data_IF_272281912335
#
_entry.id   IF_272281912335
#
_cell.length_a   1.000
_cell.length_b   1.000
_cell.length_c   1.000
_cell.angle_alpha   90.00
_cell.angle_beta   90.00
_cell.angle_gamma   90.00
#
_symmetry.space_group_name_H-M   'P 1'
#
loop_
_entity.id
_entity.type
_entity.pdbx_description
1 polymer ?
#
# COMPACT_ATOMS: atom_id res chain seq x y z
N UNK A 1 1.80 1.82 28.63
CA UNK A 1 1.68 0.67 28.20
C UNK A 1 2.54 -0.25 28.85
N UNK A 2 1.98 -1.46 29.40
CA UNK A 2 3.02 -2.25 30.15
C UNK A 2 3.85 -2.90 29.59
N UNK A 3 5.10 -3.72 30.05
CA UNK A 3 5.80 -4.35 29.10
C UNK A 3 5.22 -5.85 28.66
N UNK A 4 4.40 -6.17 29.31
CA UNK A 4 3.38 -7.27 28.56
C UNK A 4 2.88 -6.91 27.05
N UNK A 5 2.11 -6.09 27.18
CA UNK A 5 1.20 -5.58 25.83
C UNK A 5 2.46 -5.36 25.04
N UNK A 6 3.50 -4.49 24.90
CA UNK A 6 4.85 -4.36 23.85
C UNK A 6 5.44 -5.14 23.51
N UNK A 7 5.59 -6.28 24.33
CA UNK A 7 6.36 -7.34 23.71
C UNK A 7 5.52 -8.35 22.65
N UNK A 8 3.95 -8.23 23.42
CA UNK A 8 3.01 -8.74 22.12
C UNK A 8 2.68 -8.34 20.81
N UNK A 9 2.75 -6.76 20.85
CA UNK A 9 1.98 -5.93 19.94
C UNK A 9 3.80 -5.96 18.58
N UNK A 10 5.05 -6.29 19.42
CA UNK A 10 5.86 -6.57 18.68
C UNK A 10 6.34 -7.96 18.08
N UNK A 11 5.96 -8.84 18.59
CA UNK A 11 5.83 -10.08 18.48
C UNK A 11 4.82 -10.17 17.18
N UNK A 12 3.59 -9.76 17.36
CA UNK A 12 2.53 -9.63 16.20
C UNK A 12 3.84 -9.19 14.70
N UNK A 13 4.30 -7.84 15.13
CA UNK A 13 4.30 -7.18 13.96
C UNK A 13 5.44 -7.51 13.21
N UNK A 14 6.39 -8.63 13.97
CA UNK A 14 7.35 -10.02 13.13
C UNK A 14 6.84 -10.63 12.33
N UNK A 15 5.70 -11.34 13.22
CA UNK A 15 5.28 -12.35 12.78
C UNK A 15 3.92 -12.45 11.23
N UNK A 16 3.28 -10.80 11.52
CA UNK A 16 2.86 -10.55 10.33
C UNK A 16 3.94 -9.93 9.20
N UNK A 17 5.16 -9.03 9.46
CA UNK A 17 6.06 -9.09 8.44
C UNK A 17 6.36 -9.97 7.70
N UNK A 18 6.86 -10.82 7.86
CA UNK A 18 6.94 -12.21 7.36
C UNK A 18 6.13 -13.21 7.08
N UNK A 19 4.91 -12.90 7.37
CA UNK A 19 3.62 -13.62 6.61
C UNK A 19 3.51 -13.00 5.62
N UNK A 20 3.85 -11.43 5.53
CA UNK A 20 3.18 -10.66 4.10
C UNK A 20 4.56 -10.67 3.59
N UNK A 21 5.16 -11.43 3.91
CA UNK A 21 7.02 -11.59 2.71
C UNK A 21 7.13 -10.41 2.14
N UNK A 22 6.87 -9.36 2.80
CA UNK A 22 7.48 -7.96 2.73
C UNK A 22 8.81 -7.90 2.39
N UNK A 23 9.53 -8.64 2.64
CA UNK A 23 10.98 -8.88 3.41
C UNK A 23 11.86 -9.59 2.06
N UNK A 24 10.63 -10.32 1.00
CA UNK A 24 11.62 -10.72 -0.02
C UNK A 24 12.13 -9.93 -1.19
N UNK A 25 13.54 -10.02 -1.61
CA UNK A 25 13.73 -9.07 -2.67
C UNK A 25 13.47 -9.50 -4.34
N UNK A 26 12.52 -10.28 -4.02
CA UNK A 26 12.10 -11.00 -5.81
C UNK A 26 11.24 -10.27 -6.03
N UNK A 27 10.67 -10.98 -7.41
CA UNK A 27 9.55 -9.90 -7.91
C UNK A 27 7.94 -10.24 -6.59
N UNK A 28 7.25 -9.18 -6.83
CA UNK A 28 5.65 -9.30 -6.39
C UNK A 28 4.87 -9.65 -6.98
N UNK A 29 4.16 -10.50 -6.31
CA UNK A 29 2.76 -10.94 -7.35
C UNK A 29 3.06 -11.35 -9.21
N UNK A 30 3.91 -11.94 -9.60
CA UNK A 30 3.93 -12.41 -10.55
C UNK A 30 4.29 -11.24 -11.78
N UNK A 31 4.82 -10.06 -11.08
CA UNK A 31 5.65 -8.59 -11.59
C UNK A 31 6.91 -8.36 -11.67
N UNK A 32 7.64 -7.86 -12.37
CA UNK A 32 9.09 -7.13 -12.06
C UNK A 32 9.19 -6.32 -11.09
N UNK A 33 8.67 -5.76 -10.73
CA UNK A 33 8.37 -4.86 -9.46
C UNK A 33 8.52 -5.52 -7.90
N UNK A 34 9.51 -4.92 -7.20
CA UNK A 34 9.52 -4.94 -5.59
C UNK A 34 8.53 -4.45 -4.85
N UNK A 35 8.07 -5.58 -3.64
CA UNK A 35 6.70 -4.72 -2.76
C UNK A 35 6.46 -3.17 -3.24
N UNK A 36 7.28 -2.51 -2.44
CA UNK A 36 6.93 -1.46 -2.11
C UNK A 36 6.81 -0.09 -3.66
N UNK A 37 7.23 -0.98 -5.18
CA UNK A 37 6.89 -0.39 -6.17
C UNK A 37 5.40 -0.99 -6.56
N UNK A 38 4.92 -2.25 -6.30
CA UNK A 38 3.75 -2.81 -6.80
C UNK A 38 2.55 -2.04 -6.23
N UNK A 39 2.74 -1.80 -4.60
CA UNK A 39 2.13 -0.71 -3.58
C UNK A 39 1.71 0.05 -4.25
N UNK A 40 2.81 1.22 -4.65
CA UNK A 40 2.49 2.62 -5.16
C UNK A 40 1.98 2.43 -6.48
N UNK A 41 2.18 1.32 -6.99
CA UNK A 41 1.58 1.23 -8.52
C UNK A 41 -0.07 0.94 -8.66
N UNK A 42 -0.63 0.05 -7.71
CA UNK A 42 -2.14 -0.45 -6.97
C UNK A 42 -2.61 0.78 -6.13
N UNK A 43 -2.18 1.76 -5.67
CA UNK A 43 -2.61 2.71 -5.16
C UNK A 43 -3.15 3.73 -5.57
N UNK A 44 -2.44 3.96 -7.39
CA UNK A 44 -2.50 4.71 -8.18
C UNK A 44 -3.76 4.33 -9.25
N UNK A 45 -4.02 3.13 -8.91
CA UNK A 45 -4.64 2.16 -9.81
C UNK A 45 -5.95 2.58 -9.14
N UNK A 46 -6.40 2.60 -7.70
CA UNK A 46 -7.87 2.39 -6.94
C UNK A 46 -7.97 4.09 -6.73
N UNK A 47 -7.07 4.81 -6.70
CA UNK A 47 -6.94 6.21 -6.38
C UNK A 47 -6.71 6.91 -7.30
N UNK A 48 -7.28 7.27 -8.48
CA UNK A 48 -7.00 7.79 -9.77
C UNK A 48 -6.83 8.99 -9.79
N UNK A 49 -7.23 9.93 -8.90
CA UNK A 49 -6.65 11.31 -8.48
C UNK A 49 -5.69 11.72 -7.77
N UNK A 50 -4.77 10.69 -7.34
CA UNK A 50 -3.75 10.62 -6.22
C UNK A 50 -2.50 11.38 -6.15
N UNK A 51 -1.96 12.42 -5.95
CA UNK A 51 -1.45 13.02 -6.17
C UNK A 51 0.34 12.19 -5.60
N UNK A 52 1.35 12.54 -5.93
CA UNK A 52 2.79 12.42 -5.71
C UNK A 52 2.81 12.21 -4.23
N UNK A 53 2.21 13.83 -3.57
CA UNK A 53 2.51 14.03 -2.06
C UNK A 53 1.43 12.90 -1.51
N UNK A 54 0.00 13.12 -1.97
CA UNK A 54 -1.01 11.61 -1.65
C UNK A 54 -0.61 10.64 -1.43
N UNK A 55 0.55 10.20 -2.05
CA UNK A 55 0.80 9.26 -2.00
C UNK A 55 2.08 8.83 -1.03
N UNK A 56 3.26 10.04 -0.86
CA UNK A 56 4.11 9.79 0.20
C UNK A 56 3.19 10.24 1.74
N UNK A 57 2.03 10.70 2.02
CA UNK A 57 1.48 10.68 3.08
C UNK A 57 0.72 9.20 3.04
N UNK A 58 -0.06 8.95 2.28
CA UNK A 58 -1.09 7.53 2.77
C UNK A 58 -0.07 6.39 2.33
N UNK A 59 1.08 6.21 2.04
CA UNK A 59 1.55 5.05 1.89
C UNK A 59 2.83 5.34 3.28
N UNK A 60 3.21 6.43 3.69
CA UNK A 60 4.41 7.24 4.48
C UNK A 60 5.80 6.92 4.04
N UNK A 61 5.82 7.01 2.70
CA UNK A 61 6.87 6.51 1.83
C UNK A 61 8.01 8.09 1.56
N UNK A 62 8.73 8.09 1.69
CA UNK A 62 9.71 9.49 1.51
C UNK A 62 9.66 9.98 0.05
N UNK A 63 9.68 10.89 0.06
CA UNK A 63 9.20 12.14 -1.46
C UNK A 63 10.52 11.70 -2.60
N UNK A 64 11.49 11.57 -2.15
CA UNK A 64 12.52 11.25 -2.84
C UNK A 64 12.17 9.70 -3.65
N UNK A 65 12.13 8.92 -3.12
CA UNK A 65 11.43 7.47 -3.29
C UNK A 65 10.31 7.26 -3.82
N UNK A 66 9.51 7.92 -3.82
CA UNK A 66 8.11 8.26 -4.92
C UNK A 66 8.51 8.33 -6.06
N UNK A 67 9.73 9.73 -6.23
CA UNK A 67 9.46 10.81 -7.11
C UNK A 67 10.56 9.94 -8.47
N UNK A 68 11.53 8.83 -7.58
CA UNK A 68 12.42 7.80 -8.65
C UNK A 68 11.39 6.79 -9.10
N UNK A 69 10.53 6.09 -8.57
CA UNK A 69 9.52 5.02 -8.99
C UNK A 69 8.62 5.98 -9.87
N UNK A 70 7.66 7.00 -9.84
CA UNK A 70 7.06 7.44 -10.79
C UNK A 70 7.76 7.46 -12.11
N UNK A 71 9.24 8.01 -11.92
CA UNK A 71 10.00 8.53 -13.25
C UNK A 71 10.23 7.03 -13.75
N UNK A 72 10.48 6.18 -13.08
CA UNK A 72 10.79 4.77 -13.53
C UNK A 72 9.53 4.22 -14.32
N UNK A 73 8.40 4.28 -13.54
CA UNK A 73 7.17 4.05 -14.40
C UNK A 73 6.93 4.72 -15.68
N UNK A 74 7.25 6.32 -15.46
CA UNK A 74 6.86 7.07 -16.71
C UNK A 74 7.64 6.39 -17.48
N UNK A 75 9.27 5.84 -17.67
CA UNK A 75 9.83 5.53 -18.65
C UNK A 75 9.45 4.39 -19.03
N UNK A 76 8.81 3.56 -18.31
CA UNK A 76 8.64 1.87 -18.52
C UNK A 76 7.21 1.82 -19.21
N UNK A 77 6.41 3.72 -19.20
CA UNK A 77 5.27 3.27 -19.88
C UNK A 77 4.37 2.91 -19.14
N UNK A 78 4.31 2.74 -18.14
CA UNK A 78 2.96 2.64 -16.99
C UNK A 78 2.46 3.62 -16.98
N UNK A 79 2.61 4.87 -16.75
CA UNK A 79 2.12 5.76 -16.44
C UNK A 79 2.51 6.92 -17.06
N UNK A 80 1.64 8.11 -17.06
CA UNK A 80 2.01 9.33 -17.79
C UNK A 80 1.85 10.62 -16.81
N UNK A 81 2.57 11.79 -16.96
CA UNK A 81 2.40 13.11 -15.95
C UNK A 81 1.83 14.52 -16.65
N UNK A 82 0.74 14.52 -16.24
CA UNK A 82 0.48 15.89 -16.77
C UNK A 82 0.12 17.29 -15.77
N UNK A 83 0.52 17.85 -16.22
CA UNK A 83 0.32 19.33 -15.88
C UNK A 83 -1.07 19.98 -15.51
N UNK A 84 -1.59 20.01 -14.29
CA UNK A 84 -2.96 20.39 -14.41
C UNK A 84 -2.86 22.13 -14.61
N UNK A 85 -4.13 22.37 -15.39
CA UNK A 85 -3.97 24.02 -15.58
C UNK A 85 -4.67 24.81 -14.87
N UNK A 86 -3.83 25.60 -14.32
CA UNK A 86 -4.47 26.30 -12.95
C UNK A 86 -4.03 25.79 -11.22
N UNK A 87 -3.28 24.66 -11.66
CA UNK A 87 -2.63 24.87 -10.10
C UNK A 87 -0.93 24.51 -10.61
N UNK A 88 -0.25 26.02 -9.52
CA UNK A 88 1.61 25.89 -10.20
C UNK A 88 1.64 24.37 -9.79
N UNK A 89 2.46 23.70 -10.49
CA UNK A 89 3.79 22.85 -9.75
C UNK A 89 2.75 21.36 -9.91
N UNK A 90 1.53 20.88 -9.82
CA UNK A 90 0.93 19.77 -9.36
C UNK A 90 0.42 19.28 -11.06
N UNK A 91 0.85 18.10 -11.10
CA UNK A 91 1.15 16.73 -11.96
C UNK A 91 0.07 15.90 -11.52
N UNK A 92 -0.86 15.36 -12.70
CA UNK A 92 -1.61 14.85 -12.60
C UNK A 92 -1.25 13.26 -12.50
N UNK A 93 -1.59 12.39 -12.63
CA UNK A 93 -0.93 11.00 -12.53
C UNK A 93 -2.01 10.09 -13.56
N UNK A 94 -1.71 9.83 -14.29
CA UNK A 94 -2.74 8.64 -15.24
C UNK A 94 -2.07 7.39 -15.76
N UNK A 95 -2.40 6.30 -15.48
CA UNK A 95 -2.18 5.06 -15.97
C UNK A 95 -2.35 4.92 -17.31
N UNK A 96 -1.10 4.31 -18.11
CA UNK A 96 -1.86 3.82 -19.17
C UNK A 96 -2.39 2.57 -19.03
N UNK A 97 -2.86 2.23 -20.55
CA UNK A 97 -3.38 0.75 -20.54
C UNK A 97 -2.02 -0.40 -20.20
N UNK A 98 -0.91 -0.56 -19.96
CA UNK A 98 -0.04 -0.88 -19.74
C UNK A 98 -0.01 -1.38 -18.13
N UNK A 99 0.00 -0.24 -17.31
CA UNK A 99 -0.27 0.28 -16.52
C UNK A 99 -1.42 -0.36 -15.68
N UNK A 100 -2.39 0.32 -15.91
CA UNK A 100 -3.96 -0.85 -15.55
C UNK A 100 -3.32 -2.49 -15.68
N UNK A 101 -3.05 -2.61 -16.91
CA UNK A 101 -3.03 -4.33 -16.78
C UNK A 101 -2.13 -4.63 -15.85
N UNK A 102 -1.09 -4.34 -15.45
CA UNK A 102 -0.01 -4.33 -14.41
C UNK A 102 -0.77 -4.27 -12.64
N UNK A 103 -1.41 -3.56 -12.80
CA UNK A 103 -2.05 -2.93 -11.55
C UNK A 103 -2.76 -4.31 -11.50
N UNK A 104 -3.98 -4.83 -12.20
CA UNK A 104 -4.82 -5.86 -12.39
C UNK A 104 -4.27 -7.20 -12.37
N UNK A 105 -2.72 -7.12 -12.58
CA UNK A 105 -2.06 -8.14 -12.47
C UNK A 105 -1.66 -8.31 -10.78
N UNK A 106 -0.90 -7.70 -10.31
CA UNK A 106 -0.89 -7.18 -8.81
C UNK A 106 -2.17 -7.48 -7.77
N UNK A 107 -3.32 -7.42 -8.54
CA UNK A 107 -4.73 -7.59 -7.37
C UNK A 107 -4.93 -9.10 -7.33
N UNK A 108 -5.04 -9.62 -8.73
CA UNK A 108 -5.11 -10.72 -8.97
C UNK A 108 -4.08 -11.98 -8.22
N UNK A 109 -2.91 -11.14 -8.54
CA UNK A 109 -2.03 -11.99 -7.22
C UNK A 109 -1.82 -11.77 -5.81
N UNK A 110 -2.46 -10.80 -5.51
CA UNK A 110 -2.76 -10.46 -4.00
C UNK A 110 -3.98 -11.50 -3.79
N UNK A 111 -4.90 -11.59 -4.63
CA UNK A 111 -6.25 -12.31 -3.87
C UNK A 111 -6.15 -13.74 -3.95
N UNK A 112 -5.07 -14.37 -5.42
CA UNK A 112 -4.56 -15.60 -4.93
C UNK A 112 -3.45 -16.18 -3.79
N UNK A 113 -2.29 -15.05 -3.26
CA UNK A 113 -2.06 -14.70 -2.29
C UNK A 113 -2.89 -15.43 -0.96
N UNK A 114 -3.75 -14.60 -1.25
CA UNK A 114 -4.63 -14.63 -0.19
C UNK A 114 -5.60 -16.18 -0.22
N UNK A 115 -6.02 -16.35 -1.22
CA UNK A 115 -6.84 -18.02 -1.26
C UNK A 115 -5.76 -19.27 -0.58
N UNK A 116 -4.84 -18.82 -1.89
CA UNK A 116 -3.39 -19.92 -1.01
C UNK A 116 -3.14 -20.56 0.70
N UNK A 117 -3.30 -19.41 0.39
CA UNK A 117 -2.97 -19.17 2.75
C UNK A 117 -3.93 -19.45 3.17
N UNK A 118 -5.11 -18.78 3.31
CA UNK A 118 -6.52 -18.71 3.60
C UNK A 118 -7.52 -19.42 3.79
N UNK A 119 -7.68 -20.20 2.34
CA UNK A 119 -8.44 -21.14 1.34
C UNK A 119 -9.27 -22.10 2.20
N UNK A 120 -8.26 -22.87 2.82
CA UNK A 120 -8.58 -23.80 3.74
C UNK A 120 -9.15 -23.89 5.30
N UNK A 121 -9.35 -22.26 5.59
CA UNK A 121 -10.37 -22.17 6.34
C UNK A 121 -11.37 -21.96 6.42
N UNK A 122 -12.57 -22.42 7.39
CA UNK A 122 -13.98 -21.68 7.47
C UNK A 122 -14.54 -20.64 7.41
N UNK A 123 -15.56 -20.79 7.17
CA UNK A 123 -16.25 -18.64 7.25
C UNK A 123 -16.39 -18.07 8.12
N UNK A 124 -16.50 -19.14 9.32
CA UNK A 124 -16.50 -18.59 10.93
C UNK A 124 -15.17 -17.88 10.65
N UNK A 125 -14.00 -18.75 10.82
CA UNK A 125 -12.36 -18.33 11.35
C UNK A 125 -12.19 -17.40 10.59
N UNK A 126 -12.37 -17.21 9.11
CA UNK A 126 -12.24 -15.82 8.06
C UNK A 126 -12.71 -15.02 8.88
N UNK A 127 -14.43 -14.91 9.21
CA UNK A 127 -14.98 -14.15 9.91
C UNK A 127 -14.45 -13.43 10.44
N UNK A 128 -13.46 -13.90 11.92
CA UNK A 128 -13.08 -13.57 12.92
C UNK A 128 -11.35 -13.01 12.62
N UNK A 129 -10.97 -13.39 11.44
CA UNK A 129 -10.00 -13.18 11.22
C UNK A 129 -9.77 -11.31 10.85
N UNK A 130 -11.18 -11.57 9.82
CA UNK A 130 -11.66 -10.33 8.75
C UNK A 130 -11.69 -9.42 10.34
N UNK A 131 -12.88 -9.43 11.27
CA UNK A 131 -13.39 -8.22 11.97
C UNK A 131 -11.75 -7.97 13.19
N UNK A 132 -10.74 -9.12 13.39
CA UNK A 132 -9.70 -8.59 14.38
C UNK A 132 -8.61 -7.68 13.39
N UNK A 133 -8.31 -7.92 11.79
CA UNK A 133 -7.77 -7.15 11.08
C UNK A 133 -8.54 -5.30 11.09
N UNK A 134 -9.99 -5.66 10.59
CA UNK A 134 -10.37 -4.40 10.94
C UNK A 134 -10.22 -3.78 12.30
N UNK A 135 -10.56 -4.26 13.41
CA UNK A 135 -10.23 -3.70 15.01
C UNK A 135 -8.93 -3.30 14.97
N UNK A 136 -7.86 -3.57 14.70
CA UNK A 136 -6.28 -3.24 14.41
C UNK A 136 -6.48 -2.37 13.56
N UNK A 137 -7.38 -2.17 12.33
CA UNK A 137 -7.20 -0.59 11.45
C UNK A 137 -7.39 0.77 11.67
N UNK A 138 -8.51 0.52 12.79
CA UNK A 138 -9.41 1.15 13.62
C UNK A 138 -9.13 2.19 13.99
N UNK A 139 -8.42 1.14 15.13
CA UNK A 139 -7.93 1.43 16.29
C UNK A 139 -6.26 2.23 16.28
N UNK A 140 -5.60 2.27 15.07
CA UNK A 140 -4.01 2.55 14.48
C UNK A 140 -4.84 3.61 13.79
N UNK A 141 -5.72 3.79 12.88
CA UNK A 141 -6.19 5.04 11.73
C UNK A 141 -6.53 6.21 13.18
N UNK A 142 -7.25 5.90 14.28
CA UNK A 142 -7.76 6.76 15.62
C UNK A 142 -6.80 7.34 15.90
N UNK A 143 -5.17 6.76 16.53
CA UNK A 143 -4.36 7.14 16.75
C UNK A 143 -4.12 8.76 16.04
N UNK A 144 -3.45 8.11 14.67
CA UNK A 144 -3.05 8.90 13.73
C UNK A 144 -4.14 10.46 13.20
N UNK A 145 -5.33 10.14 13.14
CA UNK A 145 -5.72 11.28 13.47
C UNK A 145 -6.12 12.61 14.99
N UNK A 146 -5.48 12.37 15.86
CA UNK A 146 -5.51 12.67 17.01
C UNK A 146 -3.83 13.18 17.15
N UNK A 147 -3.08 12.98 16.49
CA UNK A 147 -2.02 13.35 16.24
C UNK A 147 -1.44 14.44 15.27
N UNK A 148 -2.47 14.45 13.97
CA UNK A 148 -2.12 15.35 13.01
C UNK A 148 -3.15 16.10 13.45
N UNK A 149 -4.23 16.58 14.65
CA UNK A 149 -5.10 17.55 15.10
C UNK A 149 -4.47 18.23 16.34
N UNK A 150 -3.11 17.74 16.73
CA UNK A 150 -2.59 18.04 18.20
C UNK A 150 -0.97 18.94 17.38
N UNK A 151 -0.60 18.67 15.75
CA UNK A 151 0.44 19.27 15.06
C UNK A 151 -0.22 20.84 14.45
N UNK A 152 -1.53 20.79 14.39
CA UNK A 152 -2.13 21.98 13.66
C UNK A 152 -2.51 22.97 14.72
N UNK A 153 -2.34 22.80 15.41
CA UNK A 153 -2.20 24.06 16.79
C UNK A 153 -0.92 24.74 17.19
#
# INVERSE_FOLDING_TARGET
MNDCAMKEIRRFNRYYTAWLDVMNEGSYMDTDLSWPEARILFEIYICPDITATGLCEHLRIDKGYVSRVLSKFEKDGLLTRQTVSGAKGQKRIILTNAGREESERIDRGGDRQIEDKLGCLDEDTVGQLCRAMEFIEETLSNLESEEESKNER
#
